data_IF_317345024983
#
_entry.id   IF_317345024983
#
_cell.length_a   1.000
_cell.length_b   1.000
_cell.length_c   1.000
_cell.angle_alpha   90.00
_cell.angle_beta   90.00
_cell.angle_gamma   90.00
#
_symmetry.space_group_name_H-M   'P 1'
#
loop_
_entity.id
_entity.type
_entity.pdbx_description
1 polymer ?
#
# COMPACT_ATOMS: atom_id res chain seq x y z
N UNK A 1 -20.01 -18.12 -14.63
CA UNK A 1 -19.17 -17.09 -15.61
C UNK A 1 -18.72 -16.17 -16.11
N UNK A 2 -19.04 -15.20 -15.65
CA UNK A 2 -18.50 -13.72 -15.15
C UNK A 2 -17.26 -13.91 -14.71
N UNK A 3 -17.49 -14.54 -13.23
CA UNK A 3 -16.31 -14.70 -12.44
C UNK A 3 -15.13 -15.60 -12.84
N UNK A 4 -15.61 -16.22 -14.18
CA UNK A 4 -14.09 -16.92 -14.16
C UNK A 4 -13.60 -16.35 -15.19
N UNK A 5 -14.27 -15.76 -16.31
CA UNK A 5 -13.37 -14.46 -17.08
C UNK A 5 -12.95 -13.61 -16.28
N UNK A 6 -13.52 -13.14 -15.65
CA UNK A 6 -12.70 -11.78 -14.56
C UNK A 6 -11.26 -12.41 -14.12
N UNK A 7 -11.27 -13.53 -13.25
CA UNK A 7 -10.18 -14.29 -13.22
C UNK A 7 -8.90 -14.49 -14.41
N UNK A 8 -9.70 -14.90 -15.60
CA UNK A 8 -8.71 -15.15 -16.55
C UNK A 8 -8.34 -13.28 -16.92
N UNK A 9 -9.25 -12.88 -17.34
CA UNK A 9 -8.35 -11.62 -17.36
C UNK A 9 -7.69 -10.75 -16.31
N UNK A 10 -7.56 -10.94 -14.88
CA UNK A 10 -6.73 -10.16 -14.14
C UNK A 10 -5.75 -11.19 -14.30
N UNK A 11 -5.53 -12.45 -14.22
CA UNK A 11 -4.26 -13.22 -14.75
C UNK A 11 -3.17 -12.84 -15.43
N UNK A 12 -4.32 -12.22 -16.91
CA UNK A 12 -2.90 -11.73 -18.13
C UNK A 12 -2.72 -10.60 -17.79
N UNK A 13 -3.35 -9.94 -17.30
CA UNK A 13 -3.17 -8.31 -17.24
C UNK A 13 -1.39 -8.42 -15.71
N UNK A 14 -1.95 -9.29 -15.05
CA UNK A 14 -0.49 -9.29 -13.57
C UNK A 14 0.51 -10.13 -15.15
N UNK A 15 0.29 -10.93 -15.65
CA UNK A 15 1.56 -11.07 -16.30
C UNK A 15 2.41 -10.08 -17.51
N UNK A 16 1.23 -9.50 -18.29
CA UNK A 16 1.59 -8.60 -18.97
C UNK A 16 2.61 -7.32 -17.88
N UNK A 17 1.81 -7.14 -16.87
CA UNK A 17 2.89 -6.17 -16.34
C UNK A 17 3.95 -6.70 -15.30
N UNK A 18 4.15 -7.82 -15.20
CA UNK A 18 5.71 -8.33 -15.43
C UNK A 18 6.38 -8.51 -16.32
N UNK A 19 5.99 -8.37 -17.42
CA UNK A 19 6.62 -8.85 -18.92
C UNK A 19 7.38 -7.46 -19.05
N UNK A 20 6.43 -6.41 -18.47
CA UNK A 20 6.52 -4.67 -19.06
C UNK A 20 7.72 -4.22 -18.11
N UNK A 21 7.13 -4.24 -16.23
CA UNK A 21 8.11 -4.48 -15.63
C UNK A 21 9.68 -4.70 -16.03
N UNK A 22 9.91 -5.97 -16.19
CA UNK A 22 11.19 -6.43 -16.56
C UNK A 22 11.73 -5.84 -17.64
N UNK A 23 11.28 -5.42 -18.70
CA UNK A 23 11.43 -4.77 -19.79
C UNK A 23 12.21 -3.39 -19.83
N UNK A 24 11.53 -2.65 -18.95
CA UNK A 24 11.71 -1.47 -18.14
C UNK A 24 12.82 -1.48 -17.40
N UNK A 25 13.11 -2.85 -16.48
CA UNK A 25 14.49 -2.51 -15.43
C UNK A 25 15.35 -3.47 -16.89
N UNK A 26 15.59 -3.79 -17.57
CA UNK A 26 16.64 -4.04 -18.53
C UNK A 26 17.14 -3.34 -19.13
N UNK A 27 15.82 -2.47 -19.90
CA UNK A 27 15.95 -1.04 -20.38
C UNK A 27 17.14 0.20 -19.86
N UNK A 28 16.57 0.02 -18.34
CA UNK A 28 17.42 1.31 -17.28
C UNK A 28 18.39 0.73 -16.93
N UNK A 29 18.93 -0.39 -16.80
CA UNK A 29 19.53 -0.92 -16.58
C UNK A 29 21.05 -0.82 -17.70
N UNK A 30 20.77 -1.45 -18.71
CA UNK A 30 21.81 -0.72 -20.14
C UNK A 30 21.78 0.55 -20.07
N UNK A 31 20.83 1.59 -20.37
CA UNK A 31 20.97 2.98 -19.94
C UNK A 31 22.03 3.61 -19.04
N UNK A 32 22.19 3.25 -17.33
CA UNK A 32 23.14 3.16 -16.89
C UNK A 32 24.37 2.99 -16.85
N UNK A 33 24.54 1.60 -17.35
CA UNK A 33 25.82 1.46 -18.02
C UNK A 33 26.18 2.61 -19.07
N UNK A 34 25.48 2.90 -19.67
CA UNK A 34 25.99 4.18 -20.95
C UNK A 34 26.14 5.42 -20.63
N UNK A 35 25.12 5.57 -19.40
CA UNK A 35 25.48 6.68 -18.69
C UNK A 35 26.92 7.22 -17.84
N UNK A 36 27.24 5.97 -17.20
CA UNK A 36 28.71 5.42 -16.59
C UNK A 36 29.76 5.53 -17.42
N UNK A 37 29.75 5.06 -18.74
CA UNK A 37 31.10 5.42 -19.93
C UNK A 37 31.15 7.01 -20.20
N UNK A 38 29.90 7.55 -20.49
CA UNK A 38 29.58 8.81 -21.15
C UNK A 38 29.73 10.09 -19.39
N UNK A 39 30.10 9.65 -18.61
CA UNK A 39 30.50 10.85 -17.43
C UNK A 39 32.05 11.11 -17.60
N UNK A 40 32.57 10.28 -18.09
CA UNK A 40 34.17 10.00 -17.99
C UNK A 40 34.99 10.91 -19.35
N UNK A 41 33.77 10.97 -20.52
CA UNK A 41 33.87 11.95 -21.58
C UNK A 41 33.37 13.41 -20.97
N UNK A 42 32.53 13.60 -20.67
CA UNK A 42 31.99 15.08 -20.30
C UNK A 42 33.23 15.72 -19.34
N UNK A 43 33.31 14.73 -18.57
CA UNK A 43 34.70 15.26 -17.49
C UNK A 43 35.67 15.83 -17.69
N UNK A 44 36.37 14.98 -18.89
CA UNK A 44 37.22 15.74 -19.93
C UNK A 44 37.31 17.32 -20.97
N UNK A 45 35.83 17.28 -21.47
CA UNK A 45 35.52 18.38 -22.38
C UNK A 45 34.55 19.13 -21.35
N UNK A 46 35.45 19.88 -20.74
CA UNK A 46 35.26 21.51 -20.46
C UNK A 46 34.13 21.91 -19.79
N UNK A 47 33.87 22.14 -18.26
CA UNK A 47 32.62 22.53 -18.09
C UNK A 47 31.53 23.46 -18.31
N UNK A 48 30.89 22.93 -18.55
CA UNK A 48 29.04 23.82 -19.60
C UNK A 48 28.65 23.37 -18.37
N UNK A 49 27.43 23.95 -17.76
CA UNK A 49 26.69 24.00 -16.68
C UNK A 49 25.28 23.51 -17.58
N UNK A 50 25.26 23.61 -18.70
CA UNK A 50 23.87 22.83 -19.67
C UNK A 50 24.61 21.58 -19.96
N UNK A 51 25.72 21.08 -19.89
CA UNK A 51 26.00 19.82 -20.06
C UNK A 51 25.98 18.78 -18.44
N UNK A 52 25.52 19.83 -17.53
CA UNK A 52 25.35 19.70 -16.09
C UNK A 52 24.09 18.94 -15.77
N UNK A 53 23.29 19.91 -16.40
CA UNK A 53 22.01 19.99 -16.74
C UNK A 53 21.15 18.85 -17.53
N UNK A 54 21.89 18.55 -18.66
CA UNK A 54 21.17 16.99 -19.38
C UNK A 54 21.90 16.08 -18.51
N UNK A 55 22.57 15.82 -17.83
CA UNK A 55 22.65 14.96 -17.21
C UNK A 55 21.93 14.50 -16.05
N UNK A 56 21.67 15.62 -15.59
CA UNK A 56 20.94 15.73 -14.66
C UNK A 56 18.93 15.21 -14.74
N UNK A 57 18.73 15.69 -15.58
CA UNK A 57 17.91 15.08 -16.70
C UNK A 57 17.92 13.90 -16.79
N UNK A 58 18.66 13.32 -17.95
CA UNK A 58 19.01 11.73 -17.51
C UNK A 58 19.23 11.24 -16.44
N UNK A 59 19.62 11.13 -15.40
CA UNK A 59 19.92 11.09 -13.60
C UNK A 59 18.06 10.76 -13.03
N UNK A 60 17.85 11.33 -13.07
CA UNK A 60 16.11 11.84 -12.63
C UNK A 60 15.05 11.18 -13.53
N UNK A 61 15.02 10.99 -14.79
CA UNK A 61 14.40 9.62 -15.54
C UNK A 61 14.62 8.77 -15.21
N UNK A 62 15.87 8.08 -14.96
CA UNK A 62 16.08 6.95 -14.60
C UNK A 62 15.22 6.63 -12.92
N UNK A 63 15.06 7.52 -11.94
CA UNK A 63 14.93 7.85 -10.61
C UNK A 63 13.13 7.03 -10.58
N UNK A 64 12.78 8.13 -11.95
CA UNK A 64 11.30 8.15 -12.15
C UNK A 64 10.91 6.71 -12.91
N UNK A 65 12.02 6.27 -13.40
CA UNK A 65 11.63 4.71 -14.13
C UNK A 65 11.61 3.81 -13.08
N UNK A 66 12.36 3.76 -12.33
CA UNK A 66 12.61 2.86 -11.26
C UNK A 66 11.76 2.84 -10.33
N UNK A 67 11.08 4.09 -9.58
CA UNK A 67 9.86 4.51 -8.94
C UNK A 67 8.56 3.47 -9.72
N UNK A 68 8.34 4.16 -11.10
CA UNK A 68 7.31 3.33 -11.81
C UNK A 68 7.53 1.83 -11.60
N UNK A 69 8.39 1.32 -11.35
CA UNK A 69 8.49 -0.33 -12.14
C UNK A 69 8.27 -0.70 -10.45
N UNK A 70 8.65 0.16 -9.17
CA UNK A 70 8.19 -0.51 -7.82
C UNK A 70 7.31 -0.19 -7.99
N UNK A 71 5.89 0.60 -8.51
CA UNK A 71 4.97 1.22 -8.54
C UNK A 71 4.21 -0.17 -9.13
N UNK A 72 4.54 -0.27 -10.25
CA UNK A 72 4.16 -1.29 -11.24
C UNK A 72 3.64 -2.55 -9.67
N UNK A 73 4.88 -2.84 -9.37
CA UNK A 73 5.21 -4.73 -8.41
C UNK A 73 4.17 -3.79 -6.98
N UNK A 74 3.98 -3.20 -6.29
CA UNK A 74 3.13 -3.30 -5.46
C UNK A 74 1.99 -2.68 -5.50
N UNK A 75 1.41 -2.24 -6.59
CA UNK A 75 0.34 -1.59 -7.30
C UNK A 75 -0.85 -1.05 -5.39
N UNK A 76 -0.22 -0.15 -5.35
CA UNK A 76 -0.54 0.23 -3.88
C UNK A 76 -0.62 2.10 -3.48
N UNK A 77 -1.75 2.18 -3.61
CA UNK A 77 -2.19 4.01 -3.74
C UNK A 77 -1.03 4.48 -3.42
N UNK A 78 -0.37 4.12 -2.56
CA UNK A 78 0.66 5.10 -1.36
C UNK A 78 2.08 5.41 -2.67
N UNK A 79 1.94 3.86 -3.50
CA UNK A 79 3.08 3.83 -4.88
C UNK A 79 2.73 5.10 -5.89
N UNK A 80 1.92 5.27 -5.75
CA UNK A 80 0.91 6.35 -6.97
C UNK A 80 1.56 7.75 -6.70
N UNK A 81 1.53 7.68 -5.35
CA UNK A 81 1.34 9.05 -5.44
C UNK A 81 2.55 9.28 -5.34
N UNK A 82 3.48 8.64 -4.41
CA UNK A 82 5.09 8.83 -4.58
C UNK A 82 6.00 8.76 -5.94
N UNK A 83 5.37 8.11 -6.67
CA UNK A 83 5.82 8.58 -8.20
C UNK A 83 5.33 9.55 -8.89
N UNK A 84 4.06 10.31 -9.02
CA UNK A 84 3.67 11.19 -9.07
C UNK A 84 4.60 12.63 -8.53
N UNK A 85 4.51 12.70 -6.78
CA UNK A 85 5.64 13.70 -7.00
C UNK A 85 6.99 13.74 -6.66
N UNK A 86 7.80 12.44 -7.39
CA UNK A 86 9.32 12.73 -8.01
C UNK A 86 8.96 13.39 -9.38
N UNK A 87 8.16 12.69 -10.48
CA UNK A 87 7.86 13.30 -11.66
C UNK A 87 7.58 14.70 -11.62
N UNK A 88 6.52 15.48 -10.54
CA UNK A 88 5.80 16.97 -10.51
C UNK A 88 7.58 17.95 -10.24
N UNK A 89 8.13 17.25 -8.96
CA UNK A 89 9.33 17.65 -8.38
C UNK A 89 10.72 17.69 -9.54
N UNK A 90 10.82 16.71 -10.57
CA UNK A 90 11.92 17.11 -11.09
C UNK A 90 11.62 17.61 -12.49
N UNK A 91 10.51 17.92 -12.84
CA UNK A 91 9.83 19.13 -13.66
C UNK A 91 9.90 20.65 -13.26
N UNK A 92 9.93 20.61 -11.55
CA UNK A 92 9.98 22.00 -11.36
C UNK A 92 11.59 22.37 -10.97
N UNK A 93 12.12 21.15 -10.51
CA UNK A 93 14.03 21.60 -10.73
C UNK A 93 14.92 21.41 -12.20
N UNK A 94 14.71 20.76 -12.80
CA UNK A 94 15.50 20.49 -13.71
C UNK A 94 15.12 21.65 -15.80
N UNK A 95 13.21 22.17 -15.28
CA UNK A 95 12.92 22.40 -16.58
C UNK A 95 12.97 23.66 -16.30
N UNK A 96 13.06 24.63 -17.21
CA UNK A 96 13.62 25.90 -16.92
C UNK A 96 11.50 26.63 -17.54
N UNK A 97 10.55 25.91 -16.41
CA UNK A 97 9.15 26.40 -16.56
C UNK A 97 8.74 27.79 -16.30
N UNK A 98 7.66 28.77 -16.88
CA UNK A 98 7.28 29.62 -16.20
C UNK A 98 6.55 29.28 -15.29
N UNK A 99 6.90 30.88 -14.42
CA UNK A 99 6.23 31.08 -13.25
C UNK A 99 4.85 30.19 -12.72
N UNK A 100 4.17 30.63 -13.81
CA UNK A 100 2.48 29.91 -13.53
C UNK A 100 2.45 28.66 -13.82
N UNK A 101 3.72 28.05 -14.63
CA UNK A 101 3.29 26.43 -14.53
C UNK A 101 4.05 25.75 -12.82
N UNK A 102 5.39 26.60 -12.70
CA UNK A 102 5.98 26.47 -11.80
C UNK A 102 4.69 26.78 -10.53
N UNK A 103 4.16 27.16 -10.36
CA UNK A 103 3.17 27.78 -9.28
C UNK A 103 2.06 26.63 -9.43
N UNK A 104 1.59 25.75 -10.50
CA UNK A 104 0.64 24.63 -10.68
C UNK A 104 1.13 24.19 -10.38
N UNK A 105 2.75 23.66 -10.49
CA UNK A 105 3.61 22.31 -9.98
C UNK A 105 3.28 22.26 -8.85
N UNK A 106 3.69 23.25 -7.75
CA UNK A 106 3.36 23.12 -6.41
C UNK A 106 2.08 23.27 -5.50
N UNK A 107 1.23 23.77 -6.32
CA UNK A 107 -0.33 23.40 -5.84
C UNK A 107 -0.49 22.03 -6.20
N UNK A 108 -0.18 21.35 -7.20
CA UNK A 108 -0.28 19.80 -7.66
C UNK A 108 0.12 18.94 -6.24
N UNK A 109 1.34 19.37 -6.01
CA UNK A 109 2.37 18.94 -4.73
C UNK A 109 1.50 18.86 -3.61
N UNK A 110 0.77 20.18 -3.20
CA UNK A 110 -0.12 19.95 -1.81
C UNK A 110 -0.81 19.32 -2.24
N UNK A 111 -1.58 19.42 -3.58
CA UNK A 111 -3.19 18.22 -3.65
C UNK A 111 -2.87 16.92 -3.38
N UNK A 112 -1.86 16.62 -3.88
CA UNK A 112 -0.88 15.12 -3.71
C UNK A 112 -0.77 15.16 -2.55
N UNK A 113 -0.04 15.97 -1.29
CA UNK A 113 -0.35 15.64 0.01
C UNK A 113 -1.25 15.60 0.70
N UNK A 114 -2.51 16.60 0.30
CA UNK A 114 -4.03 16.22 0.74
C UNK A 114 -4.72 15.11 0.36
N UNK A 115 -4.85 14.69 -0.79
CA UNK A 115 -5.39 13.19 -0.66
C UNK A 115 -4.55 12.54 0.01
N UNK A 116 -3.03 12.28 -0.07
CA UNK A 116 -2.62 11.87 0.72
C UNK A 116 -3.03 11.27 2.32
N UNK A 117 -3.03 12.57 2.89
CA UNK A 117 -3.56 12.59 4.38
C UNK A 117 -4.54 12.55 4.59
N UNK A 118 -6.06 12.74 3.69
CA UNK A 118 -7.22 13.10 3.70
C UNK A 118 -8.52 12.08 2.93
N UNK A 119 -7.84 11.35 1.84
CA UNK A 119 -8.60 10.36 1.17
C UNK A 119 -8.48 9.17 1.38
N UNK A 120 -7.00 9.07 1.49
CA UNK A 120 -6.25 7.50 1.97
C UNK A 120 -6.28 6.98 3.15
N UNK A 121 -6.31 7.99 4.71
CA UNK A 121 -6.58 7.98 6.11
C UNK A 121 -7.64 6.85 6.28
N UNK A 122 -8.95 6.79 5.30
CA UNK A 122 -9.81 5.88 5.73
C UNK A 122 -9.83 4.55 5.34
N UNK A 123 -8.84 3.73 4.36
CA UNK A 123 -8.60 2.93 4.44
C UNK A 123 -7.25 1.91 4.42
N UNK A 124 -6.34 2.70 4.89
CA UNK A 124 -5.32 2.20 5.38
C UNK A 124 -5.10 1.83 7.04
N UNK A 125 -5.39 2.57 7.92
CA UNK A 125 -5.38 2.40 9.34
C UNK A 125 -6.60 0.86 10.09
N UNK A 126 -6.74 0.07 9.49
CA UNK A 126 -7.23 -1.03 10.12
C UNK A 126 -6.46 -2.18 10.20
N UNK A 127 -5.51 -1.94 11.41
CA UNK A 127 -5.03 -3.31 11.33
C UNK A 127 -5.58 -4.57 11.54
N UNK A 128 -5.48 -5.26 10.91
CA UNK A 128 -6.26 -6.78 10.86
C UNK A 128 -5.33 -8.53 11.04
N UNK A 129 -5.48 -8.44 12.03
CA UNK A 129 -5.09 -9.66 12.81
C UNK A 129 -6.05 -11.15 12.79
N UNK A 130 -5.35 -12.06 12.00
CA UNK A 130 -6.62 -13.17 12.30
C UNK A 130 -5.86 -14.38 12.49
N UNK A 131 -6.43 -14.69 13.91
CA UNK A 131 -6.15 -15.59 14.87
C UNK A 131 -7.40 -17.07 14.72
N UNK A 132 -6.60 -17.98 15.36
CA UNK A 132 -7.60 -19.43 15.50
C UNK A 132 -8.69 -19.12 16.04
N UNK A 133 -9.89 -19.54 16.24
CA UNK A 133 -10.71 -19.36 17.69
C UNK A 133 -10.08 -19.84 18.62
N UNK A 134 -9.30 -21.28 18.60
CA UNK A 134 -8.97 -21.63 19.88
C UNK A 134 -8.05 -21.07 21.07
N UNK A 135 -7.46 -19.93 20.14
CA UNK A 135 -6.31 -18.53 20.76
C UNK A 135 -7.35 -18.35 22.00
N UNK A 136 -6.53 -17.92 23.07
CA UNK A 136 -6.94 -17.75 24.38
C UNK A 136 -7.18 -15.72 24.07
N UNK A 137 -8.51 -15.20 24.95
CA UNK A 137 -8.50 -14.05 25.06
C UNK A 137 -7.57 -13.08 25.00
N UNK A 138 -7.02 -13.77 26.96
CA UNK A 138 -6.01 -13.07 27.19
C UNK A 138 -4.83 -13.09 26.15
N UNK A 139 -4.23 -13.88 26.04
CA UNK A 139 -3.17 -13.85 24.70
C UNK A 139 -3.04 -12.68 24.29
N UNK A 140 -4.47 -12.50 23.38
CA UNK A 140 -5.23 -11.66 22.40
C UNK A 140 -5.17 -10.12 22.90
N UNK A 141 -5.83 -10.06 24.12
CA UNK A 141 -5.76 -8.96 24.94
C UNK A 141 -4.09 -8.52 25.18
N UNK A 142 -3.35 -9.18 25.47
CA UNK A 142 -1.78 -8.77 25.62
C UNK A 142 -1.12 -8.67 24.24
N UNK A 143 -1.12 -9.16 23.28
CA UNK A 143 -0.46 -9.14 21.78
C UNK A 143 -1.62 -8.00 21.17
N UNK A 144 -2.55 -7.58 21.26
CA UNK A 144 -3.37 -6.60 20.45
C UNK A 144 -3.39 -5.37 21.31
N UNK A 145 -3.28 -5.26 22.39
CA UNK A 145 -3.52 -4.44 23.55
C UNK A 145 -4.73 -3.64 23.61
N UNK A 146 -5.50 -4.58 23.46
CA UNK A 146 -7.38 -4.43 23.37
C UNK A 146 -8.39 -5.18 24.85
N UNK A 147 -8.98 -4.86 25.14
CA UNK A 147 -9.56 -5.56 26.10
C UNK A 147 -10.79 -6.13 25.69
N UNK A 148 -10.62 -7.26 25.20
CA UNK A 148 -12.07 -8.22 25.08
C UNK A 148 -12.45 -8.79 26.46
N UNK A 149 -13.33 -7.98 26.52
CA UNK A 149 -14.42 -8.70 28.21
C UNK A 149 -14.36 -10.37 27.81
N UNK A 150 -14.08 -11.27 29.16
CA UNK A 150 -13.52 -12.67 29.27
C UNK A 150 -14.31 -12.37 31.13
N UNK A 151 -14.84 -14.12 30.82
CA UNK A 151 -15.50 -14.33 32.69
C UNK A 151 -14.04 -15.24 33.07
N UNK A 152 -13.99 -16.30 32.71
CA UNK A 152 -12.85 -17.59 32.58
C UNK A 152 -12.00 -16.96 32.09
N UNK A 153 -10.65 -17.44 32.44
CA UNK A 153 -8.83 -17.03 32.28
C UNK A 153 -8.76 -18.27 31.20
N UNK A 154 -9.53 -19.04 30.78
CA UNK A 154 -9.46 -19.88 29.53
C UNK A 154 -10.73 -19.73 28.50
N UNK A 155 -11.20 -18.84 28.56
CA UNK A 155 -12.10 -18.43 27.21
C UNK A 155 -11.44 -18.41 26.36
N UNK A 156 -11.87 -18.59 25.15
CA UNK A 156 -11.06 -18.53 23.59
C UNK A 156 -11.71 -17.77 23.05
N UNK A 157 -11.31 -17.40 22.05
CA UNK A 157 -12.24 -16.45 21.00
C UNK A 157 -13.54 -16.85 20.47
N UNK A 158 -13.31 -18.50 20.03
CA UNK A 158 -14.81 -18.82 19.85
C UNK A 158 -16.16 -18.48 21.12
N UNK A 159 -15.52 -18.67 22.44
CA UNK A 159 -16.85 -19.06 23.71
C UNK A 159 -17.09 -17.07 23.34
N UNK A 160 -16.49 -16.51 23.41
CA UNK A 160 -16.89 -15.36 23.26
C UNK A 160 -17.45 -14.89 22.08
N UNK A 161 -17.27 -15.18 20.65
CA UNK A 161 -17.72 -15.30 19.22
C UNK A 161 -19.12 -15.53 19.70
N UNK A 162 -18.90 -16.75 19.98
CA UNK A 162 -20.55 -17.74 20.14
C UNK A 162 -21.07 -16.91 21.48
N UNK A 163 -20.81 -16.49 22.66
CA UNK A 163 -21.56 -15.83 23.72
C UNK A 163 -22.07 -14.23 22.95
N UNK A 164 -21.74 -13.54 22.11
CA UNK A 164 -21.86 -12.55 21.95
C UNK A 164 -23.07 -12.32 20.71
N UNK A 165 -23.04 -13.38 19.88
CA UNK A 165 -23.86 -13.70 18.66
C UNK A 165 -25.01 -14.39 19.05
N UNK A 166 -25.32 -15.06 20.35
CA UNK A 166 -26.37 -15.22 20.70
C UNK A 166 -26.65 -14.31 21.71
N UNK A 167 -25.93 -13.73 22.92
CA UNK A 167 -26.46 -12.11 23.36
C UNK A 167 -27.43 -11.16 21.93
N UNK A 168 -26.73 -10.77 21.10
CA UNK A 168 -27.12 -9.82 20.37
C UNK A 168 -28.40 -10.46 19.42
N UNK A 169 -29.04 -11.77 19.16
CA UNK A 169 -29.56 -12.75 18.41
C UNK A 169 -29.35 -12.53 16.35
N UNK A 170 -27.94 -12.55 16.71
CA UNK A 170 -27.28 -12.97 15.50
C UNK A 170 -27.17 -14.42 14.49
N UNK A 171 -27.14 -14.44 13.40
CA UNK A 171 -26.98 -15.57 12.62
C UNK A 171 -26.03 -15.81 12.66
N UNK A 172 -25.46 -16.98 13.33
CA UNK A 172 -23.80 -17.51 13.21
C UNK A 172 -23.33 -17.07 11.33
N UNK A 173 -22.75 -16.59 11.02
CA UNK A 173 -21.97 -16.38 9.63
C UNK A 173 -20.53 -16.06 9.14
N UNK A 174 -20.25 -16.51 8.14
CA UNK A 174 -18.32 -15.80 7.75
C UNK A 174 -19.02 -14.16 7.30
N UNK A 175 -18.04 -13.12 7.72
CA UNK A 175 -18.25 -12.21 7.88
C UNK A 175 -19.23 -11.14 9.24
N UNK A 176 -19.68 -11.70 9.70
CA UNK A 176 -20.40 -11.64 11.06
C UNK A 176 -19.08 -10.60 11.95
N UNK A 177 -19.69 -9.61 12.54
CA UNK A 177 -18.37 -8.21 12.77
C UNK A 177 -19.73 -8.01 14.49
N UNK A 178 -18.81 -8.61 15.12
CA UNK A 178 -18.56 -7.52 16.46
C UNK A 178 -18.11 -6.43 16.76
N UNK A 179 -19.01 -5.67 17.21
CA UNK A 179 -18.14 -4.29 17.43
C UNK A 179 -17.66 -3.70 19.11
N UNK A 180 -16.49 -3.36 19.54
CA UNK A 180 -16.29 -2.84 20.29
C UNK A 180 -16.05 -1.59 20.81
N UNK A 181 -15.70 -0.30 21.38
CA UNK A 181 -14.64 0.75 21.37
C UNK A 181 -13.62 0.50 21.27
N UNK A 182 -12.95 0.90 19.87
CA UNK A 182 -11.82 1.05 19.32
C UNK A 182 -11.21 -0.45 18.47
N UNK A 183 -12.35 -1.06 18.79
CA UNK A 183 -11.71 -2.80 17.85
C UNK A 183 -13.11 -3.38 17.35
N UNK A 184 -12.89 -4.19 16.66
CA UNK A 184 -14.21 -5.55 16.30
C UNK A 184 -13.80 -6.54 16.08
N UNK A 185 -14.49 -7.50 16.93
CA UNK A 185 -14.20 -9.26 16.31
C UNK A 185 -14.61 -9.58 15.05
N UNK A 186 -14.39 -9.98 13.88
CA UNK A 186 -15.28 -10.60 12.84
C UNK A 186 -14.88 -12.10 12.39
N UNK A 187 -16.02 -13.03 12.11
CA UNK A 187 -15.75 -14.32 12.10
C UNK A 187 -14.95 -14.34 10.73
N UNK A 188 -14.40 -14.72 10.43
CA UNK A 188 -13.01 -14.81 8.91
C UNK A 188 -13.58 -16.27 8.63
N UNK A 189 -13.65 -17.21 9.35
CA UNK A 189 -13.75 -18.48 8.44
C UNK A 189 -14.70 -19.58 9.37
N UNK A 190 -15.87 -20.29 8.89
CA UNK A 190 -16.12 -21.23 9.57
C UNK A 190 -15.71 -22.48 8.97
N UNK A 191 -16.06 -23.82 9.76
CA UNK A 191 -16.04 -25.04 8.74
C UNK A 191 -16.80 -26.14 9.85
N UNK A 192 -17.55 -27.03 9.20
CA UNK A 192 -18.53 -27.84 9.71
C UNK A 192 -19.06 -27.43 11.02
N UNK A 193 -19.54 -26.27 10.79
CA UNK A 193 -20.64 -25.14 11.51
C UNK A 193 -19.60 -24.54 13.05
N UNK A 194 -18.32 -24.77 12.61
CA UNK A 194 -17.37 -24.73 13.81
C UNK A 194 -16.84 -23.11 13.44
N UNK A 195 -16.51 -22.44 14.09
CA UNK A 195 -15.91 -20.56 14.19
C UNK A 195 -14.27 -21.48 14.14
N UNK A 196 -13.82 -20.88 13.11
CA UNK A 196 -12.36 -21.86 13.11
C UNK A 196 -11.09 -20.80 12.76
N UNK A 197 -11.72 -19.38 12.31
CA UNK A 197 -11.08 -17.78 12.59
C UNK A 197 -11.44 -17.37 12.71
N UNK A 198 -10.66 -16.29 13.51
CA UNK A 198 -11.86 -14.66 13.75
C UNK A 198 -10.28 -13.86 13.73
N UNK A 199 -11.30 -12.73 13.09
CA UNK A 199 -10.13 -11.68 12.66
C UNK A 199 -10.09 -11.02 13.38
N UNK A 200 -8.99 -10.01 14.63
CA UNK A 200 -9.20 -8.71 15.45
C UNK A 200 -9.06 -7.67 14.11
N UNK A 201 -10.21 -6.62 14.50
CA UNK A 201 -9.89 -5.48 13.62
C UNK A 201 -9.68 -4.20 14.25
N UNK A 202 -8.71 -3.53 14.87
CA UNK A 202 -8.58 -2.60 15.51
C UNK A 202 -8.66 -1.27 14.63
N UNK A 203 -9.73 0.00 14.73
CA UNK A 203 -9.49 1.08 14.72
C UNK A 203 -8.59 2.21 15.27
N UNK A 204 -7.75 2.70 14.80
CA UNK A 204 -6.32 3.33 14.99
C UNK A 204 -7.51 4.94 14.99
N UNK A 205 -8.13 4.60 15.97
CA UNK A 205 -8.31 6.13 16.49
C UNK A 205 -7.86 6.36 17.96
N UNK A 206 -6.64 7.43 17.22
CA UNK A 206 -5.86 8.24 18.09
C UNK A 206 -7.02 9.12 18.70
N UNK A 207 -7.41 9.53 19.58
CA UNK A 207 -7.17 10.86 20.55
C UNK A 207 -7.01 12.02 19.97
#
# INVERSE_FOLDING_TARGET
MKKFIKEQVLKVVDTLETIIGVLLAICIGISVIYLIFDITSVFSFRNNLDAFNDYLSIAFNFVIGIEFIKMLCKHTPETVIEVLLFAIARQLIVEHMTIFQNLIGVLAIAALFATRKYLFYNFDEVDKTIYRSSERVKRINFLEHIDIPHENKEDTLEDIVLKEIEARKLELGTGVCIYYPGFALRVAKITNNVVTRVEVIRSMKKK
#
